data_IF_995289006101
#
_entry.id   IF_995289006101
#
_cell.length_a   1.000
_cell.length_b   1.000
_cell.length_c   1.000
_cell.angle_alpha   90.00
_cell.angle_beta   90.00
_cell.angle_gamma   90.00
#
_symmetry.space_group_name_H-M   'P 1'
#
loop_
_entity.id
_entity.type
_entity.pdbx_description
1 polymer ?
#
# COMPACT_ATOMS: atom_id res chain seq x y z
N UNK A 1 5.17 49.36 4.64
CA UNK A 1 4.75 47.88 5.09
C UNK A 1 4.56 47.01 3.62
N UNK A 2 5.74 46.39 3.74
CA UNK A 2 5.58 44.86 2.91
C UNK A 2 5.85 44.24 3.19
N UNK A 3 4.98 43.43 3.68
CA UNK A 3 4.97 41.77 3.85
C UNK A 3 5.44 41.04 2.93
N UNK A 4 6.61 40.90 2.81
CA UNK A 4 6.99 39.66 1.60
C UNK A 4 7.20 38.26 2.55
N UNK A 5 5.77 37.81 2.16
CA UNK A 5 5.96 36.23 3.19
C UNK A 5 6.81 35.34 1.84
N UNK A 6 7.65 34.72 2.07
CA UNK A 6 8.46 34.23 1.05
C UNK A 6 7.57 32.28 0.87
N UNK A 7 6.65 32.09 0.23
CA UNK A 7 6.25 30.86 0.23
C UNK A 7 6.67 30.07 -0.55
N UNK A 8 7.64 30.02 -1.18
CA UNK A 8 8.19 29.38 -1.83
C UNK A 8 8.42 27.84 -1.43
N UNK A 9 9.05 27.53 -0.17
CA UNK A 9 10.11 26.11 -0.13
C UNK A 9 9.04 24.93 0.47
N UNK A 10 7.76 25.37 0.52
CA UNK A 10 6.60 24.16 0.87
C UNK A 10 6.01 23.55 -0.10
N UNK A 11 5.69 24.01 -1.19
CA UNK A 11 5.05 23.64 -2.31
C UNK A 11 6.54 23.00 -3.19
N UNK A 12 7.68 23.66 -3.23
CA UNK A 12 8.83 22.70 -4.04
C UNK A 12 8.90 21.72 -3.31
N UNK A 13 9.01 21.30 -1.67
CA UNK A 13 9.04 20.12 -1.37
C UNK A 13 8.02 19.21 -1.34
N UNK A 14 7.08 19.68 -1.35
CA UNK A 14 5.18 18.79 -1.66
C UNK A 14 5.84 18.50 -3.48
N UNK A 15 6.07 19.29 -4.09
CA UNK A 15 6.06 18.62 -5.64
C UNK A 15 7.04 17.70 -5.52
N UNK A 16 8.51 18.09 -5.02
CA UNK A 16 9.81 17.13 -5.36
C UNK A 16 9.61 15.72 -4.17
N UNK A 17 8.79 15.89 -3.38
CA UNK A 17 8.22 14.23 -2.91
C UNK A 17 7.21 13.87 -3.81
N UNK A 18 6.45 14.28 -4.57
CA UNK A 18 5.80 13.51 -5.09
C UNK A 18 6.55 12.80 -6.42
N UNK A 19 7.75 13.73 -7.23
CA UNK A 19 8.00 13.43 -8.33
C UNK A 19 9.12 11.87 -7.87
N UNK A 20 9.84 12.52 -6.70
CA UNK A 20 10.86 11.16 -5.97
C UNK A 20 9.80 10.24 -5.69
N UNK A 21 8.40 9.80 -5.59
CA UNK A 21 7.91 8.38 -5.22
C UNK A 21 7.58 7.79 -6.41
N UNK A 22 8.97 6.93 -6.75
CA UNK A 22 9.55 5.68 -7.22
C UNK A 22 7.62 4.67 -7.62
N UNK A 23 7.64 4.54 -9.42
CA UNK A 23 5.80 3.97 -9.29
C UNK A 23 6.07 2.14 -8.23
N UNK A 24 4.89 2.45 -7.62
CA UNK A 24 5.06 1.01 -7.15
C UNK A 24 4.51 0.17 -7.92
N UNK A 25 5.41 -0.75 -7.82
CA UNK A 25 5.40 -2.13 -8.47
C UNK A 25 4.74 -3.08 -7.24
N UNK A 26 3.24 -3.21 -8.20
CA UNK A 26 2.50 -4.28 -7.82
C UNK A 26 2.59 -5.82 -8.10
N UNK A 27 3.14 -6.53 -7.28
CA UNK A 27 3.31 -7.78 -7.26
C UNK A 27 1.93 -8.50 -7.67
N UNK A 28 0.72 -8.50 -6.99
CA UNK A 28 -0.53 -8.98 -7.38
C UNK A 28 -1.75 -7.82 -6.43
N UNK A 29 -2.95 -8.89 -7.12
CA UNK A 29 -3.99 -7.59 -6.10
C UNK A 29 -4.47 -8.84 -5.56
N UNK A 30 -5.18 -7.83 -4.51
CA UNK A 30 -5.65 -8.92 -2.93
C UNK A 30 -7.08 -8.13 -3.13
N UNK A 31 -8.59 -8.93 -3.19
CA UNK A 31 -9.36 -8.57 -2.64
C UNK A 31 -9.55 -9.16 -1.33
N UNK A 32 -9.72 -8.45 -0.08
CA UNK A 32 -9.61 -8.00 1.61
C UNK A 32 -11.05 -8.74 1.82
N UNK A 33 -10.61 -9.50 2.52
CA UNK A 33 -11.54 -10.42 3.38
C UNK A 33 -11.33 -10.17 4.81
N UNK A 34 -10.59 -10.11 5.38
CA UNK A 34 -10.48 -9.35 6.88
C UNK A 34 -9.10 -8.97 6.86
N UNK A 35 -8.84 -8.24 7.93
CA UNK A 35 -7.48 -7.80 8.70
C UNK A 35 -7.38 -7.49 10.16
N UNK A 36 -6.30 -8.61 10.33
CA UNK A 36 -6.18 -8.78 11.83
C UNK A 36 -4.76 -7.91 12.50
N UNK A 37 -4.95 -7.22 13.35
CA UNK A 37 -3.83 -6.53 13.81
C UNK A 37 -3.72 -7.15 15.48
N UNK A 38 -2.26 -7.81 15.61
CA UNK A 38 -1.82 -7.97 17.17
C UNK A 38 -1.38 -6.85 17.81
N UNK A 39 -1.45 -6.87 19.07
CA UNK A 39 -1.52 -6.18 20.24
C UNK A 39 -0.18 -5.48 19.95
N UNK A 40 0.80 -5.90 19.84
CA UNK A 40 2.39 -6.12 19.27
C UNK A 40 2.23 -4.84 18.22
N UNK A 41 1.44 -4.59 17.66
CA UNK A 41 1.22 -3.87 16.19
C UNK A 41 1.54 -4.40 15.14
N UNK A 42 2.01 -5.55 15.13
CA UNK A 42 2.30 -6.50 13.70
C UNK A 42 0.75 -6.91 12.97
N UNK A 43 0.64 -6.46 12.29
CA UNK A 43 -0.94 -7.37 11.22
C UNK A 43 -0.94 -8.16 9.98
N UNK A 44 -1.72 -8.94 9.93
CA UNK A 44 -1.79 -9.85 8.96
C UNK A 44 -3.21 -9.44 7.92
N UNK A 45 -3.23 -9.51 6.21
CA UNK A 45 -4.26 -9.16 5.48
C UNK A 45 -4.19 -10.67 5.37
N UNK A 46 -6.22 -11.04 5.06
CA UNK A 46 -6.29 -12.15 4.40
C UNK A 46 -7.46 -11.33 3.26
N UNK A 47 -7.37 -12.62 2.22
CA UNK A 47 -7.87 -11.97 1.11
C UNK A 47 -7.79 -12.78 -0.01
N UNK A 48 -8.61 -12.71 -1.57
CA UNK A 48 -8.23 -13.61 -2.74
C UNK A 48 -7.07 -13.05 -3.10
N UNK A 49 -6.22 -13.68 -3.63
CA UNK A 49 -5.13 -12.56 -4.39
C UNK A 49 -5.69 -13.40 -6.25
N UNK A 50 -5.24 -12.37 -6.73
CA UNK A 50 -5.32 -11.64 -8.51
C UNK A 50 -4.48 -11.44 -9.04
N UNK A 51 -3.86 -11.71 -10.39
CA UNK A 51 -3.07 -10.73 -11.20
C UNK A 51 -1.61 -11.19 -10.71
N UNK A 52 -1.25 -12.05 -9.59
CA UNK A 52 0.40 -12.26 -9.40
C UNK A 52 1.16 -12.55 -10.38
N UNK A 53 1.91 -11.45 -10.68
CA UNK A 53 2.95 -11.58 -11.85
C UNK A 53 4.24 -12.23 -11.48
N UNK A 54 4.36 -13.37 -9.92
CA UNK A 54 5.25 -14.09 -9.75
C UNK A 54 4.70 -15.71 -10.19
N UNK A 55 3.30 -15.72 -10.55
CA UNK A 55 2.68 -17.32 -10.59
C UNK A 55 2.55 -17.73 -9.48
N UNK A 56 2.96 -17.41 -8.22
CA UNK A 56 2.83 -18.01 -6.74
C UNK A 56 1.37 -18.63 -6.64
N UNK A 57 0.33 -18.19 -7.74
CA UNK A 57 -0.91 -18.21 -6.67
C UNK A 57 -1.82 -18.36 -8.04
N UNK A 58 -2.75 -19.11 -7.85
CA UNK A 58 -3.79 -18.86 -9.27
C UNK A 58 -5.03 -18.14 -8.87
N UNK A 59 -5.32 -17.03 -9.61
CA UNK A 59 -6.68 -16.10 -9.65
C UNK A 59 -8.21 -16.38 -8.14
N UNK A 60 -8.18 -16.16 -7.64
CA UNK A 60 -9.31 -16.31 -6.24
C UNK A 60 -8.70 -16.94 -5.11
N UNK A 61 -7.75 -17.58 -5.43
CA UNK A 61 -6.94 -18.42 -4.28
C UNK A 61 -6.97 -17.52 -2.87
N UNK A 62 -7.56 -18.17 -1.76
CA UNK A 62 -7.54 -17.67 -0.18
C UNK A 62 -5.94 -17.50 0.07
N UNK A 63 -5.64 -16.63 0.57
CA UNK A 63 -4.08 -15.97 1.04
C UNK A 63 -4.17 -15.47 2.44
N UNK A 64 -3.40 -16.18 3.59
CA UNK A 64 -2.54 -15.10 4.77
C UNK A 64 -1.54 -13.99 4.01
N UNK A 65 -1.53 -12.76 4.55
CA UNK A 65 0.25 -12.38 3.94
C UNK A 65 1.21 -12.67 5.28
N UNK A 66 2.09 -12.40 4.75
CA UNK A 66 3.11 -11.83 5.74
C UNK A 66 2.61 -10.67 6.20
N UNK A 67 3.58 -10.50 7.45
CA UNK A 67 3.66 -8.72 8.08
C UNK A 67 3.65 -7.89 7.60
N UNK A 68 2.51 -7.27 7.41
CA UNK A 68 1.80 -6.05 6.82
C UNK A 68 2.75 -4.58 7.32
N UNK A 69 3.76 -4.22 6.71
CA UNK A 69 4.32 -3.32 7.00
C UNK A 69 3.79 -1.91 7.14
N UNK A 70 2.72 -1.75 6.46
CA UNK A 70 2.05 -0.04 6.04
C UNK A 70 0.56 -0.13 6.97
N UNK A 71 0.34 -1.24 8.38
CA UNK A 71 -0.89 -1.65 8.74
C UNK A 71 -1.42 -0.35 8.97
N UNK A 72 -0.89 0.72 9.67
CA UNK A 72 -1.57 1.99 9.69
C UNK A 72 -1.91 2.71 8.66
N UNK A 73 -1.37 2.80 7.35
CA UNK A 73 -1.87 3.62 6.38
C UNK A 73 -2.16 2.77 5.01
N UNK A 74 -2.36 1.10 5.03
CA UNK A 74 -2.78 0.61 3.82
C UNK A 74 -4.44 0.82 2.94
N UNK A 75 -5.25 1.46 4.12
CA UNK A 75 -6.52 1.82 3.69
C UNK A 75 -6.37 3.28 2.50
N UNK A 76 -5.32 3.96 3.15
CA UNK A 76 -5.30 5.50 2.45
C UNK A 76 -4.36 5.69 1.23
N UNK A 77 -3.01 4.75 1.26
CA UNK A 77 -2.02 3.93 0.43
C UNK A 77 -2.91 3.29 -0.93
N UNK A 78 -3.61 2.58 -0.24
CA UNK A 78 -4.68 1.66 -1.40
C UNK A 78 -4.01 0.22 -1.87
N UNK A 79 -3.03 -0.15 -0.74
CA UNK A 79 -2.21 -1.29 -1.17
C UNK A 79 -1.75 -1.85 0.07
N UNK A 80 -1.42 -2.82 0.01
CA UNK A 80 -0.70 -3.78 1.54
C UNK A 80 0.72 -4.07 0.71
N UNK A 81 1.80 -3.31 1.93
CA UNK A 81 2.75 -3.61 1.66
C UNK A 81 3.76 -4.96 2.51
N UNK A 82 3.98 -5.89 2.07
CA UNK A 82 4.62 -7.48 3.30
C UNK A 82 6.58 -7.18 2.54
N UNK A 83 6.88 -7.81 3.18
CA UNK A 83 8.41 -7.55 3.03
C UNK A 83 9.20 -8.28 1.62
N UNK A 84 8.13 -9.11 0.93
CA UNK A 84 8.40 -9.54 -0.36
C UNK A 84 7.60 -9.15 -1.35
N UNK A 85 5.95 -8.24 -1.19
CA UNK A 85 5.35 -8.48 -2.06
C UNK A 85 4.32 -7.11 -1.45
N UNK A 86 3.91 -7.05 -2.72
CA UNK A 86 2.90 -5.56 -2.70
C UNK A 86 1.65 -5.79 -3.35
N UNK A 87 0.53 -5.64 -2.38
CA UNK A 87 -0.94 -6.10 -2.99
C UNK A 87 -1.88 -4.72 -3.72
N UNK A 88 -2.18 -4.75 -4.37
CA UNK A 88 -3.09 -3.77 -4.83
C UNK A 88 -4.28 -4.08 -4.05
N UNK A 89 -4.90 -3.08 -3.42
CA UNK A 89 -6.25 -3.43 -2.88
C UNK A 89 -7.41 -3.52 -4.00
N UNK A 90 -7.98 -4.16 -4.22
CA UNK A 90 -9.30 -4.42 -5.07
C UNK A 90 -10.44 -4.27 -4.39
N UNK A 91 -11.57 -4.04 -5.21
CA UNK A 91 -13.06 -3.87 -4.56
C UNK A 91 -13.87 -5.10 -5.16
N UNK A 92 -14.68 -6.14 -4.53
CA UNK A 92 -14.98 -7.57 -4.51
C UNK A 92 -16.00 -6.73 -6.14
N UNK A 93 -15.96 -7.29 -7.21
CA UNK A 93 -17.20 -6.93 -8.27
C UNK A 93 -18.51 -7.78 -8.25
#
# INVERSE_FOLDING_TARGET
MNNEFKEEPLLTAYINNQLNKKPIEFTAEIELTDFKKAQDGRARAFGKVFNDSRKRFEDGVEIITFWVINAETYKTDGYIKTQNSVYKIREPK
#
